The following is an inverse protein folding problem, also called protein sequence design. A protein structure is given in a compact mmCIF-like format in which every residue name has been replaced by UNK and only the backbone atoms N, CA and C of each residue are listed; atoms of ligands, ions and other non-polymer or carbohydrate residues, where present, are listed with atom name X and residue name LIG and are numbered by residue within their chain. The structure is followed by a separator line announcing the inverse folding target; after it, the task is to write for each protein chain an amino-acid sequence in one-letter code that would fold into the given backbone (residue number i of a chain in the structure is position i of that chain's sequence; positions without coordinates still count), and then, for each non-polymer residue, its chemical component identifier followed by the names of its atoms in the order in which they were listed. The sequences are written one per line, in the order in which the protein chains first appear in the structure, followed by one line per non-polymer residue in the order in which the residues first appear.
data_IF_011763089873
#
_entry.id   IF_011763089873
#
_cell.length_a   1.000
_cell.length_b   1.000
_cell.length_c   1.000
_cell.angle_alpha   90.00
_cell.angle_beta   90.00
_cell.angle_gamma   90.00
#
_symmetry.space_group_name_H-M   'P 1'
#
loop_
_entity.id
_entity.type
_entity.pdbx_description
1 polymer ?
#
# COMPACT_ATOMS: atom_id res chain seq x y z
N UNK A 1 54.02 -4.41 -48.17
CA UNK A 1 52.72 -3.67 -48.34
C UNK A 1 52.52 -4.74 -46.72
N UNK A 2 52.35 -4.14 -46.06
CA UNK A 2 51.69 -4.71 -44.78
C UNK A 2 50.02 -3.82 -44.24
N UNK A 3 49.28 -5.10 -43.76
CA UNK A 3 47.67 -4.04 -44.20
C UNK A 3 47.67 -3.84 -42.26
N UNK A 4 47.69 -2.95 -41.78
CA UNK A 4 47.23 -2.75 -40.41
C UNK A 4 45.32 -3.13 -40.46
N UNK A 5 45.58 -4.18 -39.17
CA UNK A 5 43.80 -4.10 -39.12
C UNK A 5 43.33 -2.95 -37.82
N UNK A 6 42.36 -2.75 -37.62
CA UNK A 6 41.84 -1.74 -36.85
C UNK A 6 41.47 -2.71 -35.00
N UNK A 7 42.36 -2.43 -34.04
CA UNK A 7 41.52 -2.82 -32.78
C UNK A 7 40.29 -1.64 -32.34
N UNK A 8 39.57 -2.63 -32.43
CA UNK A 8 38.05 -2.78 -31.87
C UNK A 8 38.22 -2.70 -30.59
N UNK A 9 38.25 -1.80 -29.45
CA UNK A 9 37.98 -1.27 -28.04
C UNK A 9 36.24 -1.58 -27.97
N UNK A 10 36.01 -3.26 -27.39
CA UNK A 10 34.58 -3.58 -26.96
C UNK A 10 34.75 -2.63 -25.41
N UNK A 11 34.25 -1.67 -25.41
CA UNK A 11 34.23 -1.31 -24.15
C UNK A 11 32.73 -1.78 -23.32
N UNK A 12 32.87 -2.18 -21.96
CA UNK A 12 31.54 -2.78 -21.42
C UNK A 12 30.50 -2.09 -20.76
N UNK A 13 29.58 -2.45 -21.44
CA UNK A 13 28.30 -1.86 -21.59
C UNK A 13 28.35 -1.92 -19.95
N UNK A 14 28.12 -1.48 -19.14
CA UNK A 14 28.25 -1.58 -17.43
C UNK A 14 26.08 -0.95 -17.59
N UNK A 15 25.40 -2.05 -17.91
CA UNK A 15 23.74 -2.18 -17.73
C UNK A 15 23.77 -1.51 -16.09
N UNK A 16 23.62 -0.48 -15.63
CA UNK A 16 22.99 0.13 -14.47
C UNK A 16 21.92 -0.22 -14.49
N UNK A 17 21.89 -1.57 -13.64
CA UNK A 17 20.04 -1.60 -12.73
C UNK A 17 19.39 -0.86 -12.35
N UNK A 18 18.74 0.34 -12.77
CA UNK A 18 18.03 1.30 -12.00
C UNK A 18 17.07 0.52 -11.29
N UNK A 19 17.17 0.82 -9.83
CA UNK A 19 16.15 0.35 -9.16
C UNK A 19 14.98 0.75 -9.70
N UNK A 20 14.03 0.19 -9.30
CA UNK A 20 12.52 -0.19 -9.78
C UNK A 20 11.69 0.89 -9.10
N UNK A 21 11.35 2.00 -9.32
CA UNK A 21 10.77 2.66 -8.25
C UNK A 21 10.00 1.95 -7.21
N UNK A 22 10.22 2.50 -5.94
CA UNK A 22 9.65 1.84 -4.85
C UNK A 22 7.95 2.48 -4.37
N UNK A 23 7.21 1.14 -5.35
CA UNK A 23 6.02 1.74 -4.93
C UNK A 23 5.49 1.48 -3.86
N UNK A 24 4.06 1.72 -3.44
CA UNK A 24 3.21 1.33 -2.12
C UNK A 24 3.17 -0.38 -1.83
N UNK A 25 2.44 -0.91 -1.64
CA UNK A 25 2.21 -2.22 -1.97
C UNK A 25 1.84 -2.31 -3.82
N UNK A 26 2.25 -3.22 -4.18
CA UNK A 26 2.27 -2.85 -5.91
C UNK A 26 0.73 -2.66 -6.46
N UNK A 27 0.87 -2.63 -7.58
CA UNK A 27 -0.39 -2.20 -8.33
C UNK A 27 -1.81 -3.39 -7.37
N UNK A 28 -1.58 -4.32 -7.76
CA UNK A 28 -2.18 -5.73 -7.01
C UNK A 28 -2.62 -5.53 -5.85
N UNK A 29 -1.88 -5.02 -4.78
CA UNK A 29 -1.75 -5.00 -3.91
C UNK A 29 -3.14 -3.44 -3.01
N UNK A 30 -2.82 -2.61 -4.07
CA UNK A 30 -3.65 -1.58 -3.86
C UNK A 30 -5.11 -1.65 -4.22
N UNK A 31 -5.36 -2.40 -5.60
CA UNK A 31 -6.65 -3.09 -6.04
C UNK A 31 -7.19 -3.86 -5.34
N UNK A 32 -6.63 -4.76 -4.09
CA UNK A 32 -7.04 -5.42 -3.46
C UNK A 32 -7.74 -4.98 -2.31
N UNK A 33 -7.13 -3.78 -1.88
CA UNK A 33 -7.66 -2.97 -0.56
C UNK A 33 -8.42 -2.15 -1.35
N UNK A 34 -8.46 -2.01 -1.95
CA UNK A 34 -9.55 -1.26 -2.48
C UNK A 34 -11.04 -1.58 -3.00
N UNK A 35 -10.92 -3.13 -3.51
CA UNK A 35 -12.11 -3.86 -3.98
C UNK A 35 -12.28 -4.40 -2.32
N UNK A 36 -11.60 -4.52 -1.68
CA UNK A 36 -11.73 -4.98 -0.58
C UNK A 36 -12.98 -4.07 0.31
N UNK A 37 -12.61 -2.84 0.16
CA UNK A 37 -13.18 -1.82 1.05
C UNK A 37 -14.56 -1.56 0.14
N UNK A 38 -14.58 -1.51 -1.26
CA UNK A 38 -15.68 -0.73 -1.83
C UNK A 38 -16.58 -2.10 -2.18
N UNK A 39 -16.65 -3.10 -2.29
CA UNK A 39 -16.57 -4.62 -2.95
C UNK A 39 -17.93 -4.23 -3.35
N UNK A 40 -17.81 -4.71 -4.89
CA UNK A 40 -19.12 -4.86 -5.79
C UNK A 40 -19.82 -6.38 -5.74
N UNK A 41 -21.15 -5.96 -6.34
CA UNK A 41 -21.83 -7.65 -6.94
C UNK A 41 -20.88 -8.30 -8.17
N UNK A 42 -20.11 -9.80 -7.08
CA UNK A 42 -19.91 -10.58 -8.03
C UNK A 42 -20.62 -10.70 -9.16
N UNK A 43 -20.95 -11.37 -10.29
CA UNK A 43 -21.98 -11.58 -11.23
C UNK A 43 -22.75 -12.69 -11.02
N UNK A 44 -21.73 -13.79 -10.08
CA UNK A 44 -21.97 -15.08 -9.53
C UNK A 44 -22.56 -15.51 -8.28
N UNK A 45 -22.50 -14.48 -7.52
CA UNK A 45 -22.99 -14.12 -6.09
C UNK A 45 -24.09 -13.02 -5.95
N UNK A 46 -25.05 -13.39 -5.68
CA UNK A 46 -26.25 -12.21 -5.22
C UNK A 46 -25.92 -12.09 -3.90
N UNK A 47 -24.48 -11.48 -3.21
CA UNK A 47 -23.94 -11.20 -1.90
C UNK A 47 -23.40 -9.97 -2.38
N UNK A 48 -23.98 -8.78 -2.02
CA UNK A 48 -23.15 -7.66 -1.78
C UNK A 48 -22.33 -7.53 -0.43
N UNK A 49 -21.24 -7.72 -0.88
CA UNK A 49 -19.75 -8.32 0.42
C UNK A 49 -19.31 -6.56 0.47
N UNK A 50 -19.68 -5.53 -0.31
CA UNK A 50 -19.04 -4.05 -0.18
C UNK A 50 -19.51 -3.80 1.23
N UNK A 51 -18.45 -3.13 1.88
CA UNK A 51 -18.23 -2.73 3.14
C UNK A 51 -18.56 -1.06 3.68
N UNK A 52 -18.81 -0.27 2.65
CA UNK A 52 -19.15 0.83 2.50
C UNK A 52 -20.56 1.07 2.30
N UNK A 53 -21.23 1.86 3.50
CA UNK A 53 -22.37 2.66 3.40
C UNK A 53 -22.92 3.13 2.31
N UNK A 54 -24.37 3.12 1.66
CA UNK A 54 -25.00 3.79 0.64
C UNK A 54 -24.26 4.89 0.23
N UNK A 55 -24.32 6.11 1.30
CA UNK A 55 -24.01 6.84 1.28
C UNK A 55 -22.44 7.49 0.86
N UNK A 56 -21.60 6.25 1.49
CA UNK A 56 -20.20 6.52 1.33
C UNK A 56 -19.81 5.86 -0.23
N UNK A 57 -20.60 5.14 -0.87
CA UNK A 57 -20.94 4.44 -2.08
C UNK A 57 -21.20 5.10 -3.32
N UNK A 58 -22.49 5.99 -2.82
CA UNK A 58 -22.59 7.48 -3.25
C UNK A 58 -21.71 8.30 -3.73
N UNK A 59 -20.95 8.91 -2.66
CA UNK A 59 -19.66 9.69 -2.66
C UNK A 59 -18.88 9.42 -3.26
N UNK A 60 -18.08 8.21 -3.03
CA UNK A 60 -17.29 7.72 -4.18
C UNK A 60 -17.71 7.30 -5.62
N UNK A 61 -18.83 7.21 -5.86
CA UNK A 61 -19.44 6.92 -7.64
C UNK A 61 -19.04 8.53 -7.78
N UNK A 62 -19.72 9.31 -7.13
CA UNK A 62 -19.69 11.08 -7.40
C UNK A 62 -17.83 11.71 -7.63
N UNK A 63 -17.30 11.12 -7.03
CA UNK A 63 -15.98 11.37 -6.94
C UNK A 63 -14.79 11.19 -7.76
N UNK A 64 -15.19 9.60 -8.43
CA UNK A 64 -14.98 8.95 -9.42
C UNK A 64 -14.90 9.93 -10.36
N UNK A 65 -13.87 10.03 -11.31
CA UNK A 65 -13.69 10.29 -12.76
C UNK A 65 -14.94 9.59 -13.48
N UNK A 66 -15.26 10.11 -15.15
CA UNK A 66 -16.50 8.98 -15.23
C UNK A 66 -15.60 7.82 -15.85
N UNK A 67 -14.52 7.59 -16.38
CA UNK A 67 -13.96 6.77 -17.03
C UNK A 67 -13.48 5.44 -16.01
N UNK A 68 -13.72 5.67 -14.74
CA UNK A 68 -13.40 4.61 -13.98
C UNK A 68 -14.53 3.86 -13.81
N UNK A 69 -15.81 4.21 -14.31
CA UNK A 69 -16.79 3.17 -14.43
C UNK A 69 -17.42 3.63 -13.03
N UNK A 70 -17.33 4.27 -11.84
CA UNK A 70 -17.45 3.84 -10.16
C UNK A 70 -16.51 2.68 -9.53
N UNK A 71 -15.32 2.68 -10.57
CA UNK A 71 -14.70 1.20 -9.58
C UNK A 71 -13.50 2.23 -9.58
N UNK A 72 -13.27 2.41 -7.82
CA UNK A 72 -12.08 2.60 -6.83
C UNK A 72 -10.96 2.08 -7.46
N UNK A 73 -11.03 0.85 -7.28
CA UNK A 73 -9.75 -0.08 -7.50
C UNK A 73 -8.70 0.49 -8.66
N UNK A 74 -9.46 0.49 -9.66
CA UNK A 74 -8.70 1.10 -11.24
C UNK A 74 -7.92 2.45 -11.17
N UNK A 75 -8.00 3.07 -10.17
CA UNK A 75 -7.51 4.12 -9.62
C UNK A 75 -6.52 4.30 -8.22
N UNK A 76 -6.79 3.27 -7.79
CA UNK A 76 -6.11 3.07 -6.49
C UNK A 76 -4.59 2.84 -6.25
N UNK A 77 -3.75 2.42 -7.26
CA UNK A 77 -2.58 2.82 -7.58
C UNK A 77 -2.22 4.43 -7.82
N UNK A 78 -3.14 5.44 -8.18
CA UNK A 78 -2.59 6.66 -9.44
C UNK A 78 -1.66 7.59 -8.27
N UNK A 79 -2.00 7.79 -7.46
CA UNK A 79 -0.98 8.31 -6.39
C UNK A 79 0.49 7.80 -6.66
N UNK A 80 1.16 6.65 -7.01
CA UNK A 80 1.88 6.48 -7.60
C UNK A 80 2.60 6.78 -8.91
N UNK A 81 1.80 6.81 -10.05
CA UNK A 81 1.78 7.21 -10.93
C UNK A 81 2.00 9.15 -11.15
N UNK A 82 1.76 9.40 -10.09
CA UNK A 82 2.04 11.08 -9.89
C UNK A 82 3.19 11.49 -8.98
N UNK A 83 3.76 10.54 -8.46
CA UNK A 83 4.48 11.11 -7.37
C UNK A 83 5.56 11.55 -7.99
N UNK A 84 6.01 11.36 -9.27
CA UNK A 84 7.08 12.01 -9.93
C UNK A 84 6.81 13.51 -10.66
N UNK A 85 5.15 13.45 -10.89
CA UNK A 85 5.29 15.03 -11.49
C UNK A 85 4.60 15.90 -10.04
N UNK A 86 4.47 15.23 -9.02
CA UNK A 86 3.90 15.81 -7.70
C UNK A 86 5.03 15.19 -7.05
N UNK A 87 5.96 16.02 -7.35
CA UNK A 87 7.23 15.53 -6.18
C UNK A 87 7.12 15.55 -4.32
N UNK A 88 6.30 16.49 -4.02
CA UNK A 88 6.16 17.34 -3.02
C UNK A 88 4.71 15.90 -2.53
N UNK A 89 4.58 15.05 -3.03
CA UNK A 89 3.86 13.56 -2.57
C UNK A 89 4.79 12.75 -2.52
N UNK A 90 6.06 12.23 -2.74
CA UNK A 90 6.77 11.63 -2.41
C UNK A 90 7.01 10.83 -1.45
N UNK A 91 7.20 11.75 -0.13
CA UNK A 91 7.33 11.44 0.88
C UNK A 91 5.96 11.16 1.84
N UNK A 92 4.98 11.21 1.38
CA UNK A 92 3.50 10.77 1.61
C UNK A 92 3.15 9.56 1.58
N UNK A 93 3.98 8.40 1.20
CA UNK A 93 3.83 7.08 0.56
C UNK A 93 4.75 6.25 2.02
N UNK A 94 5.40 7.20 2.92
CA UNK A 94 6.10 5.86 3.58
C UNK A 94 6.22 6.75 4.80
N UNK A 95 6.42 6.18 6.01
CA UNK A 95 7.36 6.85 7.44
C UNK A 95 8.82 5.89 7.49
N UNK A 96 9.66 7.24 7.81
CA UNK A 96 11.15 6.18 8.13
C UNK A 96 11.10 6.62 9.91
N UNK A 97 11.46 4.93 10.26
CA UNK A 97 11.02 5.42 11.75
C UNK A 97 13.15 4.87 11.94
N UNK A 98 13.57 4.98 13.23
CA UNK A 98 14.75 4.70 13.60
C UNK A 98 15.53 3.22 13.85
N UNK A 99 16.45 3.18 13.25
CA UNK A 99 16.72 1.78 13.27
C UNK A 99 16.95 1.19 14.07
N UNK A 100 16.05 -0.65 14.24
CA UNK A 100 16.13 -1.56 15.17
C UNK A 100 15.32 -0.70 16.41
N UNK A 101 14.73 0.04 16.60
CA UNK A 101 13.74 0.49 17.30
C UNK A 101 12.52 0.14 17.35
N UNK A 102 12.20 -0.36 16.17
CA UNK A 102 10.63 -1.47 16.21
C UNK A 102 9.70 -0.72 17.02
N UNK A 103 9.40 0.62 16.65
CA UNK A 103 8.28 1.35 17.23
C UNK A 103 7.96 3.09 16.73
N UNK A 104 6.76 3.27 16.71
CA UNK A 104 6.69 4.75 15.51
C UNK A 104 6.03 6.05 16.73
N UNK A 105 6.57 6.89 16.38
CA UNK A 105 6.06 7.92 16.41
C UNK A 105 5.60 9.44 16.26
N UNK A 106 4.53 9.65 15.78
CA UNK A 106 4.31 10.62 14.91
C UNK A 106 4.78 12.21 15.16
N UNK A 107 5.12 12.54 16.30
CA UNK A 107 5.99 13.52 16.77
C UNK A 107 7.70 13.22 16.40
N UNK A 108 7.96 12.17 16.20
CA UNK A 108 9.48 11.94 15.71
C UNK A 108 9.53 11.69 14.01
N UNK A 109 8.42 10.86 14.12
CA UNK A 109 8.83 9.85 12.74
C UNK A 109 7.92 10.66 11.46
N UNK A 110 7.00 11.15 11.59
CA UNK A 110 6.32 11.69 10.71
C UNK A 110 6.59 12.88 10.52
N UNK A 111 7.67 12.96 9.27
CA UNK A 111 8.11 14.33 8.25
C UNK A 111 9.16 13.66 7.14
N UNK A 112 9.35 14.53 6.66
CA UNK A 112 10.22 14.04 4.89
C UNK A 112 11.48 14.39 5.46
N UNK A 113 12.25 14.36 4.47
CA UNK A 113 13.91 14.50 4.54
C UNK A 113 14.50 15.60 4.98
N UNK A 114 13.35 17.00 4.53
CA UNK A 114 14.15 18.15 4.87
C UNK A 114 13.37 18.51 6.04
N UNK A 115 12.91 17.37 7.00
CA UNK A 115 12.42 17.29 8.33
C UNK A 115 11.48 18.13 8.94
N UNK A 116 10.34 18.33 7.29
CA UNK A 116 9.03 19.72 7.48
C UNK A 116 7.72 17.87 8.48
N UNK A 117 7.30 18.57 9.14
CA UNK A 117 6.28 17.80 10.18
C UNK A 117 4.88 17.54 9.18
N UNK A 118 4.59 16.17 9.22
CA UNK A 118 2.78 15.82 8.93
C UNK A 118 3.40 15.04 7.48
N UNK A 119 4.44 15.43 6.60
CA UNK A 119 4.91 15.09 5.43
C UNK A 119 5.62 13.59 5.32
N UNK A 120 4.61 12.35 5.98
CA UNK A 120 4.68 11.10 5.54
C UNK A 120 3.21 10.65 5.49
N UNK A 121 2.85 9.44 5.35
CA UNK A 121 1.70 8.56 5.06
C UNK A 121 0.63 8.95 6.38
N UNK A 122 1.04 8.53 7.49
CA UNK A 122 -0.02 9.30 8.76
C UNK A 122 -0.48 10.27 8.73
N UNK A 123 0.04 11.37 8.57
CA UNK A 123 0.23 12.88 8.40
C UNK A 123 -0.79 13.02 7.16
N UNK A 124 -0.62 12.26 5.69
CA UNK A 124 -1.18 12.26 4.82
C UNK A 124 -2.87 11.63 4.83
N UNK A 125 -2.92 10.94 5.66
CA UNK A 125 -4.22 9.93 5.77
C UNK A 125 -5.07 11.09 6.68
N UNK A 126 -4.60 11.49 7.71
CA UNK A 126 -5.16 12.92 8.18
C UNK A 126 -5.34 13.82 7.29
N UNK A 127 -4.67 14.65 6.92
CA UNK A 127 -4.81 15.46 5.64
C UNK A 127 -6.05 15.12 4.79
N UNK A 128 -5.95 14.47 3.78
CA UNK A 128 -6.85 14.01 3.11
C UNK A 128 -8.40 13.50 3.33
N UNK A 129 -8.16 12.82 4.64
CA UNK A 129 -9.16 12.47 5.58
C UNK A 129 -10.17 13.82 5.79
N UNK A 130 -9.44 14.97 6.60
CA UNK A 130 -10.14 16.24 6.71
C UNK A 130 -10.63 16.99 5.50
N UNK A 131 -9.94 16.78 4.08
CA UNK A 131 -10.26 17.31 3.02
C UNK A 131 -11.59 16.57 2.30
N UNK A 132 -11.56 15.40 2.55
CA UNK A 132 -13.33 15.09 2.20
C UNK A 132 -14.24 14.96 2.87
N UNK A 133 -13.86 15.09 4.46
CA UNK A 133 -15.06 16.04 5.25
C UNK A 133 -15.72 17.47 4.60
N UNK A 134 -15.30 17.78 4.10
CA UNK A 134 -16.06 19.24 2.73
C UNK A 134 -17.05 18.71 1.92
N UNK A 135 -16.73 17.45 1.47
CA UNK A 135 -17.65 16.65 0.46
C UNK A 135 -19.29 17.37 0.97
N UNK A 136 -19.71 17.82 -0.06
CA UNK A 136 -21.22 18.18 0.03
C UNK A 136 -21.97 19.72 0.91
N UNK A 137 -20.21 20.51 1.29
CA UNK A 137 -20.72 21.18 2.04
C UNK A 137 -21.04 22.93 1.15
N UNK A 138 -21.74 23.67 1.26
CA UNK A 138 -21.63 25.07 -0.05
C UNK A 138 -20.67 26.08 -0.29
N UNK A 139 -19.42 25.98 0.42
CA UNK A 139 -18.24 26.48 0.11
C UNK A 139 -17.67 25.37 -0.94
N UNK A 140 -17.50 26.57 -2.26
CA UNK A 140 -16.45 26.19 -3.48
C UNK A 140 -15.32 25.25 -2.78
N UNK A 141 -15.55 24.21 -2.91
CA UNK A 141 -13.83 23.30 -2.17
C UNK A 141 -12.85 24.26 -2.61
N UNK A 142 -12.09 24.23 -1.76
CA UNK A 142 -10.82 24.66 -2.22
C UNK A 142 -9.91 23.85 -2.50
N UNK A 143 -10.14 22.42 -2.14
CA UNK A 143 -9.34 20.88 -2.75
C UNK A 143 -9.94 20.37 -3.59
N UNK A 144 -9.09 19.47 -4.61
CA UNK A 144 -9.77 18.94 -5.62
C UNK A 144 -10.11 17.11 -5.03
N UNK A 145 -11.37 17.25 -4.63
CA UNK A 145 -11.73 16.18 -3.49
C UNK A 145 -11.33 14.65 -4.38
N UNK A 146 -11.91 14.92 -5.91
CA UNK A 146 -11.08 13.67 -6.50
C UNK A 146 -10.24 12.89 -6.13
N UNK A 147 -8.57 14.05 -5.98
CA UNK A 147 -7.40 13.76 -6.04
C UNK A 147 -8.10 13.06 -4.33
N UNK A 148 -8.10 13.82 -3.37
CA UNK A 148 -8.15 13.30 -2.08
C UNK A 148 -8.56 12.00 -1.61
N UNK A 149 -9.52 11.64 -2.66
CA UNK A 149 -9.93 10.22 -2.29
C UNK A 149 -9.20 9.48 -3.12
N UNK A 150 -8.77 9.89 -4.16
CA UNK A 150 -7.40 8.36 -4.39
C UNK A 150 -6.09 8.53 -3.78
N UNK A 151 -5.77 9.57 -3.15
CA UNK A 151 -4.60 9.73 -2.37
C UNK A 151 -5.02 9.17 -1.20
N UNK A 152 -6.47 9.57 -0.16
CA UNK A 152 -6.66 8.64 0.72
C UNK A 152 -6.46 6.76 0.60
N UNK A 153 -7.26 6.62 -0.03
CA UNK A 153 -7.72 5.69 -1.04
C UNK A 153 -5.88 4.55 -0.82
N UNK A 154 -5.12 5.18 -1.78
CA UNK A 154 -3.81 4.65 -1.44
C UNK A 154 -2.91 4.40 -0.37
N UNK A 155 -2.95 5.55 0.47
CA UNK A 155 -2.25 5.78 1.55
C UNK A 155 -2.37 4.73 2.57
N UNK A 156 -4.06 4.82 2.60
CA UNK A 156 -4.47 3.73 3.72
C UNK A 156 -4.27 2.05 3.24
N UNK A 157 -3.60 1.67 1.60
CA UNK A 157 -2.88 0.82 1.61
C UNK A 157 -1.38 0.97 1.90
N UNK A 158 -0.94 1.91 1.65
CA UNK A 158 0.65 2.07 2.18
C UNK A 158 0.92 1.55 3.34
N UNK A 159 0.27 2.54 4.40
CA UNK A 159 0.37 2.30 5.99
C UNK A 159 0.24 1.04 6.49
N UNK A 160 -0.57 -0.06 5.41
CA UNK A 160 -0.23 -1.45 6.19
C UNK A 160 0.62 -2.25 5.12
N UNK A 161 1.32 -1.79 4.40
CA UNK A 161 2.63 -2.21 4.21
C UNK A 161 3.67 -2.20 4.91
N UNK A 162 3.82 -3.25 5.49
CA UNK A 162 5.06 -3.27 6.86
C UNK A 162 6.38 -2.32 6.67
N UNK A 163 6.84 -2.51 5.49
CA UNK A 163 7.96 -1.57 5.37
C UNK A 163 8.20 -0.31 4.53
N UNK A 164 6.92 0.01 4.25
CA UNK A 164 6.21 1.29 4.11
C UNK A 164 6.64 2.07 5.51
N UNK A 165 6.50 1.45 6.85
CA UNK A 165 6.99 1.85 8.29
C UNK A 165 8.20 0.91 8.51
N UNK A 166 8.93 1.54 7.45
CA UNK A 166 10.77 0.88 7.91
C UNK A 166 11.86 1.61 8.54
N UNK A 167 12.85 1.08 8.34
CA UNK A 167 13.77 1.75 8.71
C UNK A 167 14.56 2.68 7.91
N UNK A 168 14.94 3.60 8.24
CA UNK A 168 15.97 5.09 7.82
C UNK A 168 16.92 4.55 6.59
N UNK A 169 17.56 4.01 7.99
CA UNK A 169 18.92 3.65 6.83
C UNK A 169 19.14 2.85 5.61
N UNK A 170 18.13 1.82 5.56
CA UNK A 170 17.78 1.21 4.96
C UNK A 170 16.82 1.32 3.60
N UNK A 171 15.89 2.44 3.98
CA UNK A 171 14.90 2.76 3.03
C UNK A 171 13.50 2.31 3.09
N UNK A 172 12.90 1.29 4.10
CA UNK A 172 12.30 0.64 4.29
C UNK A 172 12.57 -0.79 3.47
N UNK A 173 14.15 -0.92 3.36
CA UNK A 173 14.25 -2.47 3.20
C UNK A 173 14.45 -2.29 1.58
N UNK A 174 14.88 -1.10 0.83
CA UNK A 174 15.00 -0.85 -0.34
C UNK A 174 16.13 -0.90 -1.30
N UNK A 175 17.56 -0.95 0.04
CA UNK A 175 19.35 -1.19 0.25
C UNK A 175 19.08 -2.68 0.46
N UNK A 176 18.47 -3.23 0.95
CA UNK A 176 18.65 -4.57 1.06
C UNK A 176 18.51 -5.95 -0.20
N UNK A 177 19.41 -6.00 -0.50
CA UNK A 177 19.57 -6.86 -1.89
C UNK A 177 19.48 -8.09 -1.56
N UNK A 178 17.96 -9.02 -2.33
CA UNK A 178 17.69 -9.87 -1.72
C UNK A 178 17.28 -11.33 -3.55
N UNK A 179 17.23 -12.38 -3.13
CA UNK A 179 16.96 -13.14 -4.21
C UNK A 179 15.68 -13.68 -3.77
N UNK A 180 14.81 -13.23 -4.76
CA UNK A 180 13.53 -13.73 -4.48
C UNK A 180 13.22 -14.85 -5.76
N UNK A 181 13.20 -16.15 -4.90
CA UNK A 181 13.51 -17.55 -5.57
C UNK A 181 14.86 -17.54 -6.95
N UNK A 182 14.74 -17.34 -7.82
CA UNK A 182 15.53 -17.22 -8.34
C UNK A 182 15.78 -15.82 -9.14
N UNK A 183 14.83 -15.09 -8.95
CA UNK A 183 15.12 -13.19 -9.47
C UNK A 183 15.59 -13.06 -8.41
N UNK A 184 16.74 -11.50 -9.09
CA UNK A 184 17.07 -10.84 -7.92
C UNK A 184 16.16 -9.66 -7.33
N UNK A 185 15.95 -8.82 -6.53
CA UNK A 185 15.11 -8.02 -6.49
C UNK A 185 15.62 -7.26 -5.02
N UNK A 186 15.24 -6.55 -4.32
CA UNK A 186 15.30 -5.89 -2.88
C UNK A 186 13.76 -6.30 -2.01
N UNK A 187 14.16 -6.48 -0.91
CA UNK A 187 13.58 -6.92 0.57
C UNK A 187 11.79 -5.92 0.28
N UNK A 188 12.22 -4.58 -0.05
CA UNK A 188 10.89 -3.56 0.27
C UNK A 188 9.82 -4.52 -1.28
N UNK A 189 10.71 -4.34 -2.35
CA UNK A 189 9.57 -5.17 -3.35
C UNK A 189 8.94 -6.51 -3.11
N UNK A 190 10.09 -7.48 -2.56
CA UNK A 190 9.42 -8.65 -1.89
C UNK A 190 7.47 -8.67 -1.49
N UNK A 191 7.79 -7.23 -0.29
CA UNK A 191 6.49 -7.11 0.79
C UNK A 191 5.54 -6.69 -0.63
N UNK A 192 6.06 -5.13 -1.42
CA UNK A 192 5.11 -4.54 -2.08
C UNK A 192 4.25 -5.66 -3.26
N UNK A 193 5.10 -6.62 -3.83
CA UNK A 193 4.44 -7.36 -5.07
C UNK A 193 5.27 -8.98 -4.83
N UNK A 194 6.48 -9.35 -4.36
CA UNK A 194 6.55 -10.70 -5.10
C UNK A 194 5.87 -11.28 -4.33
N UNK A 195 5.30 -11.62 -3.10
CA UNK A 195 4.59 -12.58 -1.91
C UNK A 195 3.27 -13.03 -2.77
N UNK A 196 3.04 -11.85 -3.12
CA UNK A 196 1.49 -11.34 -3.84
C UNK A 196 1.17 -12.14 -4.77
N UNK A 197 2.52 -11.96 -5.54
CA UNK A 197 2.35 -12.54 -7.01
C UNK A 197 2.55 -13.74 -7.12
N UNK A 198 3.40 -14.61 -6.28
CA UNK A 198 3.48 -15.65 -6.00
C UNK A 198 2.30 -16.50 -5.23
N UNK A 199 2.00 -15.86 -4.35
CA UNK A 199 0.34 -16.59 -4.62
C UNK A 199 -0.78 -16.54 -5.20
N UNK A 200 -0.51 -15.16 -5.57
CA UNK A 200 -1.88 -15.41 -7.15
C UNK A 200 -1.67 -16.59 -7.98
N UNK A 201 -0.52 -16.70 -8.71
CA UNK A 201 0.40 -17.66 -9.38
C UNK A 201 0.08 -19.15 -9.37
N UNK A 202 0.52 -19.39 -7.61
CA UNK A 202 0.30 -20.33 -7.32
C UNK A 202 -0.87 -20.77 -6.36
N UNK A 203 -1.91 -20.18 -6.53
CA UNK A 203 -3.17 -20.71 -5.83
C UNK A 203 -4.52 -20.22 -6.59
N UNK A 204 -4.11 -19.23 -7.41
CA UNK A 204 -5.55 -18.09 -7.78
C UNK A 204 -5.56 -17.89 -9.11
N UNK A 205 -4.98 -18.12 -10.25
CA UNK A 205 -4.99 -18.36 -11.78
C UNK A 205 -4.59 -17.38 -12.46
N UNK A 206 -3.38 -16.26 -12.15
CA UNK A 206 -3.35 -14.94 -12.81
C UNK A 206 -4.22 -13.85 -12.92
N UNK A 207 -5.39 -13.89 -11.98
CA UNK A 207 -6.01 -12.47 -11.82
C UNK A 207 -6.21 -12.37 -10.21
N UNK A 208 -6.15 -11.56 -9.30
CA UNK A 208 -6.31 -11.44 -8.07
C UNK A 208 -7.40 -11.67 -7.37
N UNK A 209 -8.38 -11.78 -7.89
CA UNK A 209 -10.11 -12.07 -7.92
C UNK A 209 -10.01 -13.35 -7.34
N UNK A 210 -9.41 -14.18 -7.03
CA UNK A 210 -9.98 -15.83 -6.82
C UNK A 210 -9.10 -15.03 -5.22
N UNK A 211 -8.12 -14.32 -5.23
CA UNK A 211 -7.59 -13.80 -3.89
C UNK A 211 -8.26 -12.80 -2.75
N UNK A 212 -8.95 -12.30 -3.67
CA UNK A 212 -9.40 -11.00 -2.51
C UNK A 212 -10.80 -11.67 -2.58
N UNK A 213 -11.51 -12.64 -2.96
CA UNK A 213 -12.75 -13.56 -2.65
C UNK A 213 -12.31 -14.28 -1.65
N UNK A 214 -11.25 -14.84 -1.38
CA UNK A 214 -10.69 -15.83 -0.16
C UNK A 214 -10.75 -14.69 0.41
N UNK A 215 -9.82 -13.32 0.81
CA UNK A 215 -9.61 -12.52 1.55
C UNK A 215 -10.79 -11.87 2.26
N UNK A 216 -11.82 -11.66 1.29
CA UNK A 216 -13.35 -11.12 1.86
C UNK A 216 -14.22 -12.21 2.51
N UNK A 217 -14.19 -13.86 2.26
CA UNK A 217 -14.71 -14.84 3.27
C UNK A 217 -14.14 -14.81 4.67
N UNK A 218 -12.58 -14.68 4.80
CA UNK A 218 -11.89 -14.39 5.60
C UNK A 218 -12.72 -13.19 6.80
N UNK A 219 -12.73 -12.31 6.22
CA UNK A 219 -12.82 -11.44 6.55
C UNK A 219 -14.13 -11.33 7.51
N UNK A 220 -14.96 -12.47 6.50
CA UNK A 220 -16.58 -12.74 7.23
C UNK A 220 -16.61 -13.73 7.88
N UNK A 221 -15.73 -14.83 7.83
CA UNK A 221 -15.78 -15.90 8.45
C UNK A 221 -14.27 -15.88 9.82
N UNK A 222 -12.99 -16.49 9.07
CA UNK A 222 -11.80 -16.65 10.44
C UNK A 222 -11.93 -14.80 11.10
N UNK A 223 -12.20 -14.24 10.39
CA UNK A 223 -11.75 -12.62 11.45
C UNK A 223 -12.65 -12.13 11.64
N UNK A 224 -13.86 -12.78 11.45
CA UNK A 224 -15.18 -11.72 11.74
C UNK A 224 -14.87 -11.45 13.26
N UNK A 225 -14.87 -12.12 14.02
CA UNK A 225 -14.63 -11.41 15.61
C UNK A 225 -13.76 -9.89 15.68
N UNK A 226 -12.49 -10.53 14.78
CA UNK A 226 -11.52 -9.40 14.65
C UNK A 226 -12.15 -8.04 14.07
N UNK A 227 -12.75 -7.94 13.32
CA UNK A 227 -12.89 -6.57 12.26
C UNK A 227 -13.32 -5.97 12.82
N UNK A 228 -14.41 -6.22 13.82
CA UNK A 228 -14.92 -5.13 14.94
C UNK A 228 -14.16 -4.14 15.53
N UNK A 229 -12.62 -4.60 15.64
CA UNK A 229 -11.90 -4.48 16.45
C UNK A 229 -10.79 -3.22 15.18
N UNK A 230 -10.86 -4.08 14.04
CA UNK A 230 -10.15 -2.81 12.77
C UNK A 230 -11.11 -2.14 12.49
N UNK A 231 -11.94 -2.02 12.44
CA UNK A 231 -12.96 -0.86 12.10
C UNK A 231 -12.44 0.10 13.07
N UNK A 232 -13.06 0.19 14.49
CA UNK A 232 -12.94 1.23 15.93
C UNK A 232 -11.55 1.84 15.36
N UNK A 233 -11.77 3.51 15.88
CA UNK A 233 -11.30 4.44 15.51
C UNK A 233 -11.63 5.04 16.81
N UNK A 234 -10.54 6.53 17.78
CA UNK A 234 -11.08 6.83 18.82
C UNK A 234 -11.93 7.44 18.27
N UNK A 235 -12.72 7.98 19.93
CA UNK A 235 -13.54 8.82 20.13
C UNK A 235 -13.36 10.13 19.27
N UNK A 236 -14.11 10.90 18.13
CA UNK A 236 -14.00 11.76 17.53
C UNK A 236 -12.85 11.44 16.54
N UNK A 237 -12.57 10.37 16.28
CA UNK A 237 -11.30 10.42 15.00
C UNK A 237 -11.83 9.93 13.80
N UNK A 238 -11.93 10.43 12.74
CA UNK A 238 -12.05 10.02 11.44
C UNK A 238 -11.32 9.12 10.92
N UNK A 239 -9.91 9.10 11.33
CA UNK A 239 -9.12 8.03 10.84
C UNK A 239 -8.15 7.68 12.05
N UNK A 240 -7.29 6.56 11.77
CA UNK A 240 -6.42 6.20 12.85
C UNK A 240 -5.33 5.36 12.09
N UNK A 241 -4.40 6.39 11.98
CA UNK A 241 -3.24 5.89 10.83
C UNK A 241 -1.74 5.86 11.84
N UNK A 242 -1.91 6.32 12.91
CA UNK A 242 -0.75 5.87 14.13
C UNK A 242 -0.76 4.66 14.92
N UNK A 243 -2.39 4.19 14.77
CA UNK A 243 -2.43 2.61 15.12
C UNK A 243 -1.26 1.82 13.99
N UNK A 244 -1.79 2.14 12.95
CA UNK A 244 -1.82 1.12 11.55
C UNK A 244 -0.29 1.57 11.23
N UNK A 245 0.15 2.38 11.20
CA UNK A 245 2.00 2.22 11.24
C UNK A 245 2.58 1.64 12.44
N UNK A 246 2.20 1.83 14.03
CA UNK A 246 2.59 1.47 14.65
C UNK A 246 2.49 -0.66 14.68
N UNK A 247 1.25 -0.75 14.03
CA UNK A 247 1.30 -2.74 13.41
C UNK A 247 2.26 -2.85 12.66
N UNK A 248 1.99 -2.00 11.47
CA UNK A 248 3.19 -1.76 10.31
C UNK A 248 4.94 -1.89 11.00
N UNK A 249 5.34 -1.26 11.70
CA UNK A 249 6.42 -1.46 12.16
C UNK A 249 6.89 -2.44 13.07
N UNK A 250 5.93 -3.06 13.90
CA UNK A 250 5.58 -3.92 14.52
C UNK A 250 5.58 -5.32 13.86
N UNK A 251 5.04 -5.22 12.30
CA UNK A 251 5.33 -6.42 11.57
C UNK A 251 6.63 -6.03 10.51
N UNK A 252 6.83 -5.01 10.74
CA UNK A 252 8.66 -4.85 10.07
C UNK A 252 9.26 -5.78 10.00
N UNK A 253 9.74 -5.50 11.99
CA UNK A 253 10.74 -6.12 12.49
C UNK A 253 10.33 -7.43 12.71
N UNK A 254 8.94 -7.82 13.37
CA UNK A 254 8.75 -9.71 13.42
C UNK A 254 9.10 -10.35 11.93
N UNK A 255 8.25 -10.31 10.83
CA UNK A 255 8.36 -10.57 9.57
C UNK A 255 9.09 -10.23 8.71
N UNK A 256 9.16 -9.03 8.52
CA UNK A 256 9.84 -8.62 7.11
C UNK A 256 11.55 -8.81 7.15
N UNK A 257 11.96 -7.98 8.20
CA UNK A 257 13.42 -7.85 8.74
C UNK A 257 14.15 -9.48 8.66
N UNK A 258 13.05 -9.84 10.07
CA UNK A 258 13.50 -11.10 10.74
C UNK A 258 14.25 -11.76 9.84
N UNK A 259 15.77 -12.47 10.14
CA UNK A 259 16.18 -13.60 9.66
C UNK A 259 16.78 -12.93 7.85
N UNK A 260 16.68 -11.54 7.38
CA UNK A 260 17.21 -11.40 6.16
C UNK A 260 18.48 -10.97 6.30
N UNK A 261 18.96 -10.83 5.70
CA UNK A 261 20.58 -10.27 5.11
C UNK A 261 20.52 -9.71 3.95
N UNK A 262 21.87 -9.32 3.40
CA UNK A 262 22.03 -8.72 2.63
C UNK A 262 22.29 -9.80 1.31
N UNK A 263 21.66 -9.81 0.09
CA UNK A 263 21.80 -11.22 -0.91
C UNK A 263 21.33 -12.22 -0.29
N UNK A 264 20.50 -12.42 0.47
CA UNK A 264 19.51 -13.65 1.45
C UNK A 264 18.86 -14.21 -0.09
N UNK A 265 18.33 -15.37 -0.12
CA UNK A 265 17.52 -16.02 -1.19
C UNK A 265 16.12 -16.71 -0.42
N UNK A 266 15.44 -15.93 -0.53
CA UNK A 266 14.15 -15.41 0.02
C UNK A 266 13.46 -16.74 -0.69
N UNK A 267 13.05 -17.95 -0.31
CA UNK A 267 12.21 -19.25 -1.22
C UNK A 267 10.67 -19.46 -0.33
N UNK A 268 10.21 -20.51 -0.39
CA UNK A 268 9.31 -21.24 0.40
C UNK A 268 8.77 -21.35 1.81
N UNK A 269 9.98 -21.38 2.70
CA UNK A 269 9.64 -21.17 4.05
C UNK A 269 9.71 -20.01 4.36
N UNK A 270 10.17 -18.71 3.66
CA UNK A 270 10.01 -17.08 3.47
C UNK A 270 8.72 -17.28 3.14
N UNK A 271 8.39 -17.17 2.22
CA UNK A 271 6.96 -16.95 1.72
C UNK A 271 6.10 -17.51 2.82
N UNK A 272 5.95 -18.79 2.91
CA UNK A 272 4.36 -19.36 3.42
C UNK A 272 4.39 -19.04 4.68
N UNK A 273 5.51 -18.16 5.81
CA UNK A 273 5.32 -17.81 7.20
C UNK A 273 5.14 -16.37 7.01
N UNK A 274 5.45 -15.62 5.60
CA UNK A 274 4.87 -14.40 6.05
C UNK A 274 3.51 -13.86 5.25
N UNK A 275 3.40 -14.70 3.90
CA UNK A 275 2.38 -14.72 2.95
C UNK A 275 0.89 -15.02 4.14
N UNK A 276 0.54 -15.38 5.51
CA UNK A 276 -0.31 -14.79 6.63
C UNK A 276 -0.33 -13.15 6.94
N UNK A 277 0.89 -12.79 6.96
CA UNK A 277 0.63 -11.26 7.89
C UNK A 277 0.20 -10.35 6.31
N UNK A 278 1.32 -10.71 5.40
CA UNK A 278 0.27 -10.07 3.75
C UNK A 278 -1.51 -10.10 3.70
N UNK A 279 -1.66 -11.23 4.01
CA UNK A 279 -2.88 -11.64 3.77
C UNK A 279 -4.10 -10.57 5.00
N UNK A 280 -3.46 -10.50 6.07
CA UNK A 280 -4.08 -9.93 7.34
C UNK A 280 -3.75 -8.11 7.15
N UNK A 281 -2.62 -7.88 6.68
CA UNK A 281 -2.20 -6.21 5.99
C UNK A 281 -3.25 -5.77 4.68
N UNK A 282 -3.31 -6.89 4.01
CA UNK A 282 -4.26 -6.34 2.62
C UNK A 282 -5.73 -6.27 3.48
N UNK A 283 -6.27 -7.36 4.22
CA UNK A 283 -7.49 -7.19 5.12
C UNK A 283 -7.70 -6.21 5.59
N UNK A 284 -7.06 -6.12 6.78
CA UNK A 284 -6.62 -5.23 7.40
C UNK A 284 -7.15 -3.17 6.78
N UNK A 285 -6.13 -3.42 5.66
CA UNK A 285 -6.33 -1.94 5.11
C UNK A 285 -7.20 -2.04 4.29
N UNK A 286 -7.71 -3.14 3.56
CA UNK A 286 -9.65 -2.67 3.00
C UNK A 286 -10.96 -2.29 4.46
N UNK A 287 -10.57 -2.89 5.19
CA UNK A 287 -11.68 -2.47 6.40
C UNK A 287 -11.68 -1.29 6.84
N UNK A 288 -10.25 -0.88 6.69
CA UNK A 288 -9.88 0.23 7.53
C UNK A 288 -10.43 1.48 6.49
N UNK A 289 -9.94 0.79 5.07
CA UNK A 289 -10.19 2.27 4.15
C UNK A 289 -11.78 2.33 3.89
N UNK A 290 -12.98 1.22 3.77
CA UNK A 290 -14.25 1.28 4.06
C UNK A 290 -14.95 2.33 5.63
N UNK A 291 -14.56 1.30 6.58
CA UNK A 291 -14.54 2.14 7.77
C UNK A 291 -14.30 3.90 8.07
N UNK A 292 -13.30 4.56 7.30
CA UNK A 292 -12.87 5.42 6.95
C UNK A 292 -13.75 6.45 6.41
N UNK A 293 -14.17 6.20 4.74
CA UNK A 293 -14.74 6.66 4.42
C UNK A 293 -16.63 6.77 4.70
N UNK A 294 -17.07 5.25 5.06
CA UNK A 294 -18.25 5.40 5.71
C UNK A 294 -18.01 6.61 7.08
N UNK A 295 -17.20 6.89 7.75
CA UNK A 295 -16.93 8.29 8.91
C UNK A 295 -17.24 9.53 8.16
N UNK A 296 -16.60 9.26 7.06
CA UNK A 296 -16.31 10.74 6.35
C UNK A 296 -17.76 11.19 5.50
N UNK A 297 -18.32 9.83 4.75
CA UNK A 297 -19.92 10.04 4.25
C UNK A 297 -20.87 9.97 4.65
N UNK A 298 -20.63 8.93 5.86
CA UNK A 298 -21.86 8.75 6.33
C UNK A 298 -22.68 9.48 7.46
#
# INVERSE_FOLDING_TARGET
MQATAPLLLLLPLLLSALPAPSHGWGVDGHLMVCQIAQARALPLTNLSLGRLSDAAAAAVKDLLPSYAGGNLSSLCSWADDVKFRYHWSSALHYIDTPDSLCSYSYDRDCKDEEGVMGRCVAGAINNYTSQLLSYGKSASPEYNLTQALLFLSHFIGDIHQPLHVGFTSDRGGNTIDVHWYRRKTVLHHVWDASIIQTADDDFYGDDVSGFIDTLTKNITGEWSEQVSSWEQCGKNQTACPDIYATESITAACNWAYKGVQEDSTLQDAYFSSRLPVVNLRLAQGGVRLAATLNRIFG
#
